data_IF_160210394672
#
_entry.id   IF_160210394672
#
_cell.length_a   1.000
_cell.length_b   1.000
_cell.length_c   1.000
_cell.angle_alpha   90.00
_cell.angle_beta   90.00
_cell.angle_gamma   90.00
#
_symmetry.space_group_name_H-M   'P 1'
#
loop_
_entity.id
_entity.type
_entity.pdbx_description
1 polymer ?
#
# COMPACT_ATOMS: atom_id res chain seq x y z
N UNK A 1 -8.78 15.76 14.49
CA UNK A 1 -9.27 16.04 12.86
C UNK A 1 -10.08 16.99 12.46
N UNK A 2 -9.72 17.70 11.49
CA UNK A 2 -10.57 18.64 10.70
C UNK A 2 -11.63 18.28 10.32
N UNK A 3 -12.99 19.00 10.95
CA UNK A 3 -14.35 19.49 10.15
C UNK A 3 -14.64 19.27 8.81
N UNK A 4 -13.56 19.88 8.15
CA UNK A 4 -13.54 20.00 7.11
C UNK A 4 -13.29 18.91 5.89
N UNK A 5 -12.58 17.89 6.47
CA UNK A 5 -12.17 16.57 6.23
C UNK A 5 -13.71 15.69 6.21
N UNK A 6 -14.27 15.69 7.35
CA UNK A 6 -15.41 14.92 7.40
C UNK A 6 -16.65 15.47 6.37
N UNK A 7 -16.59 16.80 6.56
CA UNK A 7 -17.33 17.51 5.39
C UNK A 7 -17.58 17.32 3.89
N UNK A 8 -15.87 16.72 3.20
CA UNK A 8 -15.48 16.42 2.12
C UNK A 8 -16.11 15.36 2.13
N UNK A 9 -15.54 14.19 2.79
CA UNK A 9 -15.86 12.62 2.68
C UNK A 9 -17.44 12.73 2.37
N UNK A 10 -18.08 12.84 3.29
CA UNK A 10 -20.00 12.90 3.51
C UNK A 10 -20.16 13.39 2.07
N UNK A 11 -20.17 14.74 1.76
CA UNK A 11 -20.52 15.14 0.28
C UNK A 11 -19.94 14.02 -0.95
N UNK A 12 -18.71 13.01 -0.81
CA UNK A 12 -18.15 12.43 -1.93
C UNK A 12 -19.06 11.09 -1.82
N UNK A 13 -19.22 10.65 -0.23
CA UNK A 13 -19.68 9.61 -0.19
C UNK A 13 -20.78 9.82 -0.45
N UNK A 14 -22.04 10.32 -0.33
CA UNK A 14 -23.40 10.92 -0.47
C UNK A 14 -23.84 10.36 -1.82
N UNK A 15 -22.38 11.13 -3.12
CA UNK A 15 -22.50 10.85 -4.06
C UNK A 15 -24.21 11.84 -4.66
N UNK A 16 -25.12 11.10 -5.32
CA UNK A 16 -26.21 11.33 -6.02
C UNK A 16 -27.41 11.44 -5.43
N UNK A 17 -26.79 10.78 -3.97
CA UNK A 17 -27.97 10.77 -2.75
C UNK A 17 -28.37 12.12 -2.60
N UNK A 18 -29.92 12.64 -2.26
CA UNK A 18 -29.94 13.95 -1.53
C UNK A 18 -29.53 13.71 -0.44
N UNK A 19 -29.89 15.25 0.14
CA UNK A 19 -29.57 15.42 1.78
C UNK A 19 -30.53 15.08 2.47
N UNK A 20 -32.14 15.36 2.15
CA UNK A 20 -33.36 14.49 2.46
C UNK A 20 -33.08 13.42 2.38
N UNK A 21 -32.69 12.69 1.27
CA UNK A 21 -32.63 11.02 1.09
C UNK A 21 -31.68 10.41 2.75
N UNK A 22 -30.33 11.11 2.61
CA UNK A 22 -29.81 10.76 3.65
C UNK A 22 -29.78 10.74 5.15
N UNK A 23 -30.78 12.05 5.20
CA UNK A 23 -31.38 12.25 6.83
C UNK A 23 -32.39 11.46 7.06
N UNK A 24 -33.30 10.62 5.97
CA UNK A 24 -34.43 9.91 6.26
C UNK A 24 -33.31 8.56 6.62
N UNK A 25 -32.63 8.26 5.98
CA UNK A 25 -32.23 7.00 6.37
C UNK A 25 -31.09 6.75 7.71
N UNK A 26 -30.38 7.58 7.66
CA UNK A 26 -29.89 7.97 9.00
C UNK A 26 -30.43 8.60 10.21
N UNK A 27 -31.91 9.09 10.23
CA UNK A 27 -32.42 9.52 10.90
C UNK A 27 -31.52 10.76 11.53
N UNK A 28 -30.59 11.46 10.94
CA UNK A 28 -30.14 12.38 11.12
C UNK A 28 -30.69 13.65 11.11
N UNK A 29 -31.37 14.66 11.71
CA UNK A 29 -31.71 15.98 11.05
C UNK A 29 -31.23 16.56 9.79
N UNK A 30 -32.19 16.66 8.96
CA UNK A 30 -31.44 17.15 8.05
C UNK A 30 -30.88 18.72 7.75
N UNK A 31 -31.18 19.47 8.73
CA UNK A 31 -29.98 20.65 9.03
C UNK A 31 -28.54 20.10 9.60
N UNK A 32 -28.81 19.20 10.35
CA UNK A 32 -27.44 18.68 10.91
C UNK A 32 -26.73 18.12 9.85
N UNK A 33 -26.95 17.22 8.70
CA UNK A 33 -26.58 16.69 7.42
C UNK A 33 -25.82 17.49 6.95
N UNK A 34 -26.74 18.64 6.54
CA UNK A 34 -26.46 20.01 5.34
C UNK A 34 -24.98 21.06 6.47
N UNK A 35 -24.82 21.11 7.74
CA UNK A 35 -23.93 21.94 8.13
C UNK A 35 -22.98 20.82 8.05
N UNK A 36 -22.85 19.58 8.44
CA UNK A 36 -21.78 18.93 8.83
C UNK A 36 -20.91 18.72 6.98
N UNK A 37 -21.60 18.82 6.24
CA UNK A 37 -21.59 19.18 4.64
C UNK A 37 -20.65 20.56 4.52
N UNK A 38 -21.16 21.12 5.17
CA UNK A 38 -20.63 22.91 5.36
C UNK A 38 -19.34 22.59 5.60
N UNK A 39 -18.36 21.99 6.73
CA UNK A 39 -17.45 21.72 7.79
C UNK A 39 -18.19 22.67 8.76
N UNK A 40 -19.21 23.03 8.75
CA UNK A 40 -19.74 23.29 10.69
C UNK A 40 -20.57 22.15 11.26
N UNK A 41 -20.01 22.46 12.94
CA UNK A 41 -20.38 22.01 13.69
C UNK A 41 -19.00 20.93 14.49
N UNK A 42 -19.67 19.93 15.67
CA UNK A 42 -19.19 18.72 15.64
C UNK A 42 -19.88 17.54 15.79
N UNK A 43 -19.95 16.85 15.32
CA UNK A 43 -20.87 15.57 15.00
C UNK A 43 -20.29 14.51 16.34
N UNK A 44 -21.32 13.85 16.96
CA UNK A 44 -21.37 13.06 17.88
C UNK A 44 -20.63 12.15 17.21
N UNK A 45 -20.19 10.47 17.77
CA UNK A 45 -19.63 9.29 17.11
C UNK A 45 -20.77 8.53 16.58
N UNK A 46 -21.88 8.76 17.57
CA UNK A 46 -23.45 7.97 17.30
C UNK A 46 -23.66 8.63 16.10
N UNK A 47 -23.63 10.13 16.31
CA UNK A 47 -23.99 10.97 14.49
C UNK A 47 -23.42 10.17 13.11
N UNK A 48 -22.06 10.03 13.25
CA UNK A 48 -20.91 9.74 12.67
C UNK A 48 -21.63 8.24 12.25
N UNK A 49 -22.22 7.32 13.29
CA UNK A 49 -21.98 5.95 13.02
C UNK A 49 -23.25 6.16 12.41
N UNK A 50 -24.50 6.79 12.18
CA UNK A 50 -26.17 6.78 11.92
C UNK A 50 -25.84 7.26 10.53
N UNK A 51 -24.31 8.12 10.26
CA UNK A 51 -24.34 8.48 8.60
C UNK A 51 -23.94 7.38 7.45
N UNK A 52 -22.40 7.16 8.67
CA UNK A 52 -22.07 5.50 7.91
C UNK A 52 -23.23 4.36 7.33
N UNK A 53 -23.87 3.72 8.90
CA UNK A 53 -24.73 2.56 8.30
C UNK A 53 -25.48 3.39 6.97
N UNK A 54 -26.17 4.53 7.10
CA UNK A 54 -26.61 5.00 5.87
C UNK A 54 -26.42 5.01 4.54
N UNK A 55 -25.42 5.03 4.29
CA UNK A 55 -24.07 4.94 3.39
C UNK A 55 -23.50 3.57 3.19
N UNK A 56 -23.67 2.57 3.87
CA UNK A 56 -23.49 1.36 4.05
C UNK A 56 -21.78 1.28 3.60
N UNK A 57 -20.81 2.28 4.43
CA UNK A 57 -19.79 2.32 4.84
C UNK A 57 -18.74 2.31 6.05
N UNK A 58 -17.87 1.74 6.34
CA UNK A 58 -17.34 1.80 7.33
C UNK A 58 -16.98 3.45 7.96
N UNK A 59 -16.67 3.57 9.37
CA UNK A 59 -16.67 5.02 9.91
C UNK A 59 -15.53 5.54 9.27
N UNK A 60 -14.39 5.05 9.49
CA UNK A 60 -12.90 5.00 8.35
C UNK A 60 -12.90 5.90 7.14
N UNK A 61 -14.54 5.77 6.41
CA UNK A 61 -14.07 6.00 5.06
C UNK A 61 -14.73 7.67 5.34
N UNK A 62 -14.94 7.93 6.72
CA UNK A 62 -15.73 9.46 6.77
C UNK A 62 -14.31 10.58 7.42
N UNK A 63 -13.33 9.51 8.01
CA UNK A 63 -12.53 9.76 8.95
C UNK A 63 -11.31 10.18 8.12
N UNK A 64 -10.83 9.23 7.58
CA UNK A 64 -9.73 9.15 6.17
C UNK A 64 -9.62 10.60 5.59
N UNK A 65 -8.23 11.25 5.51
CA UNK A 65 -7.73 12.35 4.97
C UNK A 65 -7.26 11.62 3.81
N UNK A 66 -7.75 12.68 2.87
CA UNK A 66 -7.10 12.23 1.42
C UNK A 66 -5.61 12.04 1.51
N UNK A 67 -5.01 10.97 0.53
CA UNK A 67 -3.97 11.27 0.79
C UNK A 67 -3.19 12.32 -0.05
N UNK A 68 -1.82 12.69 0.31
CA UNK A 68 -1.18 13.75 -0.49
C UNK A 68 -1.64 13.89 -2.00
N UNK A 69 -1.73 14.10 -2.55
CA UNK A 69 -1.64 14.55 -4.36
C UNK A 69 -0.37 13.56 -4.82
N UNK A 70 0.67 13.90 -4.12
CA UNK A 70 2.04 13.24 -4.11
C UNK A 70 2.92 13.10 -2.98
N UNK A 71 3.41 11.59 -3.06
CA UNK A 71 4.20 11.04 -1.88
C UNK A 71 5.50 11.12 -2.78
N UNK A 72 6.68 11.60 -1.77
CA UNK A 72 7.68 11.63 -2.68
C UNK A 72 8.53 11.04 -1.03
N UNK A 73 9.45 10.35 -1.78
CA UNK A 73 10.76 9.26 -0.92
C UNK A 73 11.72 9.93 -1.80
N UNK A 74 12.68 10.24 -0.94
CA UNK A 74 13.99 10.85 -1.13
C UNK A 74 15.04 9.62 -0.99
N UNK A 75 16.01 9.90 -2.33
CA UNK A 75 16.81 8.47 -2.21
C UNK A 75 17.77 8.70 -0.67
N UNK A 76 17.90 7.56 -0.23
CA UNK A 76 17.76 7.16 1.02
C UNK A 76 17.04 7.91 2.50
N UNK A 77 15.79 8.06 1.76
CA UNK A 77 14.98 7.97 3.36
C UNK A 77 14.11 6.48 2.97
N UNK A 78 13.55 6.72 4.16
CA UNK A 78 12.54 5.31 4.56
C UNK A 78 12.84 4.66 5.23
N UNK A 79 12.49 3.45 5.51
CA UNK A 79 12.80 2.37 6.62
C UNK A 79 13.92 1.52 5.62
N UNK A 80 15.17 1.09 6.17
CA UNK A 80 15.67 0.46 5.17
C UNK A 80 16.43 -1.00 6.30
N UNK A 81 17.14 -1.61 5.45
CA UNK A 81 17.36 -2.57 5.59
C UNK A 81 18.88 -2.93 4.85
N UNK A 82 20.17 -2.96 5.62
CA UNK A 82 21.66 -3.47 5.41
C UNK A 82 21.95 -4.66 5.43
N UNK A 83 22.52 -5.08 4.40
CA UNK A 83 22.85 -7.02 4.07
C UNK A 83 24.34 -6.67 3.45
N UNK A 84 25.06 -7.93 4.09
CA UNK A 84 26.07 -8.44 2.97
C UNK A 84 26.04 -8.00 1.43
N UNK A 85 24.67 -8.85 1.21
CA UNK A 85 24.47 -9.05 -0.47
C UNK A 85 23.49 -7.98 -1.38
N UNK A 86 23.65 -7.59 -0.15
CA UNK A 86 22.05 -6.45 -0.42
C UNK A 86 21.68 -5.80 0.44
N UNK A 87 21.06 -4.20 0.10
CA UNK A 87 20.71 -3.59 1.00
C UNK A 87 19.08 -3.08 -0.11
N UNK A 88 18.09 -2.61 1.21
CA UNK A 88 16.76 -2.41 0.53
C UNK A 88 16.12 -1.47 1.14
N UNK A 89 15.78 -0.25 0.63
CA UNK A 89 15.27 1.23 1.09
C UNK A 89 13.68 0.91 0.69
N UNK A 90 12.64 0.52 1.80
CA UNK A 90 11.40 0.52 1.59
C UNK A 90 10.83 2.09 0.69
N UNK A 91 10.30 1.65 -0.23
CA UNK A 91 9.29 3.35 -1.19
C UNK A 91 8.45 3.81 -1.14
N UNK A 92 8.10 2.66 -0.66
CA UNK A 92 6.12 2.23 -0.50
C UNK A 92 5.38 1.20 -0.24
N UNK A 93 4.40 1.65 0.78
CA UNK A 93 3.80 0.49 1.34
C UNK A 93 2.27 0.57 1.44
N UNK A 94 1.48 -0.17 0.45
CA UNK A 94 0.63 -0.54 0.18
C UNK A 94 -0.71 -1.78 0.71
N UNK A 95 -1.95 -1.67 0.77
CA UNK A 95 -2.73 -2.14 1.35
C UNK A 95 -4.29 -2.15 0.67
N UNK A 96 -4.51 -2.88 0.10
CA UNK A 96 -5.50 -3.13 -1.34
C UNK A 96 -7.14 -4.36 -0.65
N UNK A 97 -8.03 -4.64 -0.89
CA UNK A 97 -8.66 -5.87 -0.82
C UNK A 97 -7.79 -6.94 -1.41
N UNK A 98 -7.69 -7.91 -0.65
CA UNK A 98 -6.98 -8.63 -0.57
C UNK A 98 -5.57 -8.99 -1.06
N UNK A 99 -4.83 -8.03 -1.33
CA UNK A 99 -3.60 -7.80 -1.11
C UNK A 99 -2.42 -6.58 -0.30
N UNK A 100 -1.78 -6.94 -0.06
CA UNK A 100 -0.80 -6.35 0.59
C UNK A 100 0.41 -6.44 -0.32
N UNK A 101 1.48 -5.19 -0.41
CA UNK A 101 2.06 -4.58 -1.19
C UNK A 101 3.85 -3.69 -0.73
N UNK A 102 4.57 -4.33 -0.83
CA UNK A 102 5.72 -3.56 -0.27
C UNK A 102 6.75 -2.93 -1.70
N UNK A 103 6.90 -1.92 -2.15
CA UNK A 103 8.02 -1.71 -2.87
C UNK A 103 9.16 -1.02 -2.55
N UNK A 104 10.45 -1.55 -2.71
CA UNK A 104 12.13 -1.30 -2.19
C UNK A 104 12.56 -1.03 -3.63
N UNK A 105 13.61 0.20 -3.41
CA UNK A 105 14.60 0.38 -3.79
C UNK A 105 15.75 -0.61 -3.47
N UNK A 106 16.27 -1.06 -4.43
CA UNK A 106 17.56 -2.58 -4.02
C UNK A 106 18.87 -2.31 -4.21
N UNK A 107 19.64 -2.26 -4.23
CA UNK A 107 21.26 -2.31 -4.19
C UNK A 107 21.59 -3.58 -3.79
N UNK A 108 22.63 -4.18 -4.85
CA UNK A 108 23.07 -5.68 -5.11
C UNK A 108 24.69 -5.23 -4.63
N UNK A 109 25.20 -5.78 -4.12
CA UNK A 109 26.87 -5.81 -3.90
C UNK A 109 27.39 -7.33 -4.05
N UNK A 110 28.31 -6.56 -5.56
CA UNK A 110 29.12 -7.78 -6.47
C UNK A 110 29.71 -8.49 -5.74
N UNK A 111 29.61 -9.75 -6.37
CA UNK A 111 30.29 -11.09 -5.59
C UNK A 111 29.92 -11.77 -4.25
N UNK A 112 28.76 -10.81 -3.59
CA UNK A 112 27.98 -11.29 -2.76
C UNK A 112 26.63 -12.13 -3.28
N UNK A 113 26.33 -13.00 -2.42
CA UNK A 113 24.95 -13.98 -2.17
C UNK A 113 24.20 -13.99 -1.10
N UNK A 114 22.94 -14.25 -1.02
CA UNK A 114 22.20 -14.41 -0.41
C UNK A 114 21.02 -15.69 -0.33
N UNK A 115 20.96 -16.73 0.07
CA UNK A 115 19.67 -17.63 0.20
C UNK A 115 18.92 -17.20 1.55
N UNK A 116 17.45 -16.65 0.79
CA UNK A 116 16.74 -16.20 1.52
C UNK A 116 15.58 -17.54 1.88
N UNK A 117 15.16 -17.87 3.49
CA UNK A 117 14.34 -18.21 3.74
C UNK A 117 12.71 -18.20 2.95
N UNK A 118 11.70 -19.10 2.95
CA UNK A 118 11.01 -18.93 2.86
C UNK A 118 10.01 -17.81 3.58
N UNK A 119 9.50 -16.36 2.87
CA UNK A 119 8.17 -16.27 2.95
C UNK A 119 7.25 -16.65 3.59
N UNK A 120 6.29 -15.97 4.80
CA UNK A 120 4.83 -16.54 4.90
C UNK A 120 3.73 -16.64 3.46
N UNK A 121 3.30 -17.71 3.63
CA UNK A 121 2.38 -18.33 2.67
C UNK A 121 2.10 -16.91 1.38
N UNK A 122 2.44 -17.60 0.33
CA UNK A 122 1.31 -16.16 -0.74
C UNK A 122 2.01 -15.16 -0.46
N UNK A 123 3.40 -14.86 -0.99
CA UNK A 123 4.55 -14.01 -1.31
C UNK A 123 4.81 -13.99 -2.60
N UNK A 124 4.41 -12.97 -3.36
CA UNK A 124 5.46 -13.19 -4.67
C UNK A 124 6.20 -12.10 -4.78
N UNK A 125 7.62 -11.80 -5.07
CA UNK A 125 8.37 -11.04 -5.36
C UNK A 125 8.48 -11.05 -6.88
N UNK A 126 8.76 -9.46 -7.43
CA UNK A 126 8.70 -8.85 -8.64
C UNK A 126 9.78 -7.74 -8.25
N UNK A 127 11.06 -8.51 -9.29
CA UNK A 127 12.35 -7.65 -9.30
C UNK A 127 12.36 -7.01 -11.17
N UNK A 128 12.65 -5.77 -10.96
CA UNK A 128 13.04 -4.95 -12.24
C UNK A 128 14.41 -4.94 -12.14
N UNK A 129 15.31 -5.11 -12.93
CA UNK A 129 16.73 -4.78 -12.61
C UNK A 129 17.24 -3.19 -13.48
N UNK A 130 17.49 -2.54 -13.24
CA UNK A 130 17.87 -1.31 -13.53
C UNK A 130 19.30 -0.95 -14.12
N UNK A 131 20.22 -1.67 -13.29
CA UNK A 131 21.51 -1.91 -13.31
C UNK A 131 22.14 -2.92 -12.81
N UNK A 132 23.53 -3.03 -13.43
CA UNK A 132 24.25 -4.41 -13.39
C UNK A 132 23.75 -5.95 -13.80
N UNK A 133 24.54 -6.97 -12.81
CA UNK A 133 23.66 -8.45 -13.38
C UNK A 133 23.80 -9.00 -11.85
N UNK A 134 22.55 -9.68 -11.94
CA UNK A 134 22.05 -10.84 -10.79
C UNK A 134 21.70 -11.84 -11.63
N UNK A 135 21.84 -13.01 -10.43
CA UNK A 135 20.84 -14.19 -10.56
C UNK A 135 19.69 -13.75 -9.48
N UNK A 136 18.47 -14.48 -9.57
CA UNK A 136 17.63 -14.63 -8.62
C UNK A 136 16.56 -15.46 -9.10
N UNK A 137 15.93 -15.67 -7.81
CA UNK A 137 14.28 -16.85 -7.66
C UNK A 137 15.06 -18.24 -6.89
N UNK A 138 14.06 -18.62 -7.52
CA UNK A 138 13.85 -20.33 -6.14
C UNK A 138 15.23 -20.85 -6.38
N UNK A 139 15.80 -21.50 -5.27
CA UNK A 139 16.85 -22.25 -5.44
C UNK A 139 16.98 -23.53 -6.24
N UNK A 140 17.94 -23.38 -7.09
CA UNK A 140 17.77 -24.72 -8.28
C UNK A 140 17.37 -23.92 -9.54
N UNK A 141 16.30 -22.93 -9.54
CA UNK A 141 15.55 -22.22 -10.67
C UNK A 141 15.79 -21.16 -11.12
N UNK A 142 17.05 -20.44 -10.24
CA UNK A 142 17.46 -19.10 -10.17
C UNK A 142 17.61 -18.77 -11.81
N UNK A 143 17.24 -17.32 -12.06
CA UNK A 143 17.44 -16.94 -13.53
C UNK A 143 18.80 -15.63 -13.27
N UNK A 144 19.40 -15.12 -14.66
CA UNK A 144 20.36 -14.21 -14.85
C UNK A 144 19.50 -12.91 -15.16
N UNK A 145 19.64 -11.89 -15.15
CA UNK A 145 18.49 -10.68 -15.16
C UNK A 145 20.26 -9.59 -15.57
N UNK A 146 19.89 -9.01 -16.88
CA UNK A 146 20.14 -7.83 -16.90
C UNK A 146 19.68 -6.67 -17.18
N UNK A 147 20.02 -5.14 -17.17
CA UNK A 147 19.22 -3.93 -17.07
C UNK A 147 18.28 -3.92 -18.07
N UNK A 148 16.97 -3.52 -17.64
CA UNK A 148 15.86 -3.64 -18.09
C UNK A 148 15.16 -5.30 -17.57
N UNK A 149 15.86 -5.76 -17.66
CA UNK A 149 14.78 -7.55 -17.41
C UNK A 149 14.65 -7.20 -15.94
N UNK A 150 13.58 -8.28 -16.34
CA UNK A 150 12.39 -8.33 -15.02
C UNK A 150 12.21 -9.61 -14.61
N UNK A 151 11.74 -9.92 -13.80
CA UNK A 151 11.35 -11.71 -13.14
C UNK A 151 10.39 -11.60 -11.87
N UNK A 152 9.66 -12.45 -12.32
CA UNK A 152 8.38 -12.47 -11.21
C UNK A 152 8.24 -14.48 -10.68
N UNK A 153 8.66 -14.42 -9.08
CA UNK A 153 8.98 -15.70 -8.57
C UNK A 153 8.54 -15.59 -7.32
N UNK A 154 8.05 -17.12 -7.12
CA UNK A 154 7.61 -16.52 -5.60
C UNK A 154 8.55 -17.12 -4.44
N UNK A 155 7.75 -15.95 -3.66
CA UNK A 155 8.62 -15.81 -2.06
C UNK A 155 8.67 -16.82 -0.94
N UNK A 156 7.90 -17.70 -1.49
CA UNK A 156 7.27 -18.77 -0.15
C UNK A 156 8.18 -19.80 -0.01
N UNK A 157 9.12 -19.95 -1.12
CA UNK A 157 10.01 -21.08 -1.42
C UNK A 157 11.24 -20.74 -0.58
N UNK A 158 12.63 -21.14 -0.36
CA UNK A 158 13.90 -20.51 -0.55
C UNK A 158 14.44 -19.68 -1.81
N UNK A 159 14.90 -18.86 -2.13
CA UNK A 159 14.79 -18.11 -3.38
C UNK A 159 16.64 -17.50 -2.96
N UNK A 160 17.00 -17.23 -4.14
CA UNK A 160 18.17 -16.54 -3.66
C UNK A 160 18.70 -15.27 -4.73
N UNK A 161 19.53 -14.49 -4.22
CA UNK A 161 19.56 -13.58 -4.59
C UNK A 161 21.59 -13.36 -4.67
N UNK A 162 22.05 -13.43 -5.98
CA UNK A 162 23.52 -13.37 -6.33
C UNK A 162 24.00 -12.68 -7.40
N UNK A 163 24.76 -11.29 -6.29
CA UNK A 163 25.53 -10.44 -7.29
C UNK A 163 26.13 -10.75 -8.07
N UNK A 164 26.27 -10.57 -9.71
CA UNK A 164 27.47 -11.22 -10.10
C UNK A 164 27.82 -9.88 -10.66
N UNK A 165 27.75 -8.60 -10.73
CA UNK A 165 28.13 -6.88 -10.39
C UNK A 165 27.45 -6.20 -9.45
N UNK A 166 27.96 -4.99 -9.05
CA UNK A 166 27.12 -4.47 -8.55
C UNK A 166 26.26 -3.76 -9.27
N UNK A 167 24.83 -3.83 -8.64
CA UNK A 167 23.94 -3.75 -9.15
C UNK A 167 22.46 -2.86 -8.50
N UNK A 168 21.94 -2.39 -8.84
CA UNK A 168 20.99 -1.76 -8.18
C UNK A 168 18.81 -2.40 -9.39
N UNK A 169 18.12 -2.14 -8.60
CA UNK A 169 16.59 -2.43 -9.03
C UNK A 169 15.60 -1.94 -8.26
N UNK A 170 14.09 -2.61 -8.23
CA UNK A 170 13.15 -2.30 -7.74
C UNK A 170 12.59 -3.46 -7.41
N UNK A 171 12.11 -4.36 -6.30
CA UNK A 171 11.47 -5.03 -5.66
C UNK A 171 10.09 -4.61 -5.15
N UNK A 172 9.21 -5.47 -5.69
CA UNK A 172 7.49 -5.51 -5.17
C UNK A 172 7.47 -6.46 -4.77
N UNK A 173 7.03 -7.04 -3.61
CA UNK A 173 6.98 -7.95 -2.31
C UNK A 173 5.08 -7.82 -2.84
N UNK A 174 4.46 -8.86 -3.02
CA UNK A 174 3.20 -8.96 -2.87
C UNK A 174 2.53 -9.70 -1.95
N UNK A 175 1.95 -9.75 -1.10
CA UNK A 175 1.39 -10.75 -0.50
C UNK A 175 -0.14 -10.93 -0.48
N UNK A 176 -0.67 -11.88 -1.32
CA UNK A 176 -2.04 -12.33 -1.16
C UNK A 176 -2.77 -12.66 -0.09
N UNK A 177 -3.79 -11.54 0.57
CA UNK A 177 -5.00 -12.48 1.64
C UNK A 177 -5.75 -13.60 0.86
N UNK A 178 -5.28 -14.74 1.40
CA UNK A 178 -6.59 -15.82 0.87
C UNK A 178 -7.74 -15.24 2.12
N UNK A 179 -8.86 -15.28 0.94
CA UNK A 179 -10.38 -14.94 1.81
C UNK A 179 -10.55 -16.64 2.34
N UNK A 180 -10.26 -16.54 4.28
CA UNK A 180 -11.37 -17.47 4.28
C UNK A 180 -12.59 -17.22 4.23
#
# INVERSE_FOLDING_TARGET
MSSMAIAKNLRALRGGMSVLELSRRSGVARNTVAALERGEGNPTVDTLYALTDALGVPLAALLESEPPSAVVVRAGEGAHVEGAALDAHLLDRFERPGVFGELYAIRFHAGQSREAPPHPFGVEERLHLLSGRVRVGPVGEAVELGPGDYASYSGSVPHVYEALEDASGTLLMLTGRSSR
#
